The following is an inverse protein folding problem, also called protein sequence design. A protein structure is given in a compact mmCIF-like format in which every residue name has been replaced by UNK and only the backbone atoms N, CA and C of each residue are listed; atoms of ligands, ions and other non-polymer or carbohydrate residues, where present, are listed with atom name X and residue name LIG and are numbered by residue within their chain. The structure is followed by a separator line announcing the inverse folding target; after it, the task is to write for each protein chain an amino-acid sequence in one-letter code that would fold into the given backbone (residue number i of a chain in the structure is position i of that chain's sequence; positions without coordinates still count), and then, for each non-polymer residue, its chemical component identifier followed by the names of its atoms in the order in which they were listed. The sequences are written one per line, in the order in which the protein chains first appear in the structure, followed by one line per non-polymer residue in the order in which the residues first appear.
data_IF_472189546327
#
_entry.id   IF_472189546327
#
_cell.length_a   1.000
_cell.length_b   1.000
_cell.length_c   1.000
_cell.angle_alpha   90.00
_cell.angle_beta   90.00
_cell.angle_gamma   90.00
#
_symmetry.space_group_name_H-M   'P 1'
#
loop_
_entity.id
_entity.type
_entity.pdbx_description
1 polymer ?
#
# COMPACT_ATOMS: atom_id res chain seq x y z
N UNK A 1 6.14 -55.13 24.37
CA UNK A 1 5.63 -53.98 24.43
C UNK A 1 6.10 -52.32 24.13
N UNK A 2 5.48 -52.67 22.85
CA UNK A 2 5.76 -51.41 21.84
C UNK A 2 5.04 -50.07 22.53
N UNK A 3 5.38 -49.24 23.19
CA UNK A 3 4.79 -48.16 23.35
C UNK A 3 4.38 -47.07 21.99
N UNK A 4 3.16 -47.07 21.34
CA UNK A 4 3.40 -46.44 20.51
C UNK A 4 3.09 -44.60 21.53
N UNK A 5 3.51 -43.78 20.37
CA UNK A 5 3.18 -42.35 20.96
C UNK A 5 2.33 -41.99 20.49
N UNK A 6 1.60 -41.16 21.56
CA UNK A 6 0.06 -40.47 20.62
C UNK A 6 0.06 -39.39 20.21
N UNK A 7 0.31 -39.64 18.82
CA UNK A 7 0.03 -38.22 17.96
C UNK A 7 -1.19 -37.18 18.55
N UNK A 8 -0.58 -35.91 19.28
CA UNK A 8 -1.64 -35.04 19.45
C UNK A 8 -2.41 -34.51 18.99
N UNK A 9 -3.78 -34.30 19.16
CA UNK A 9 -4.66 -33.80 17.71
C UNK A 9 -4.75 -32.85 17.07
N UNK A 10 -3.70 -32.73 15.77
CA UNK A 10 -3.85 -31.28 15.22
C UNK A 10 -4.91 -30.37 15.07
N UNK A 11 -5.12 -29.20 16.03
CA UNK A 11 -6.27 -28.03 16.46
C UNK A 11 -6.32 -27.85 14.83
N UNK A 12 -7.34 -28.44 13.96
CA UNK A 12 -8.09 -27.48 12.75
C UNK A 12 -8.16 -26.18 12.96
N UNK A 13 -7.34 -25.24 11.99
CA UNK A 13 -7.34 -24.30 12.38
C UNK A 13 -8.56 -23.55 11.66
N UNK A 14 -9.68 -22.94 11.98
CA UNK A 14 -10.92 -22.32 11.30
C UNK A 14 -10.26 -21.75 10.60
N UNK A 15 -10.84 -22.00 9.08
CA UNK A 15 -10.34 -20.90 8.20
C UNK A 15 -11.68 -20.19 7.55
N UNK A 16 -11.35 -18.55 7.76
CA UNK A 16 -12.60 -17.16 7.52
C UNK A 16 -12.95 -18.37 5.86
N UNK A 17 -14.37 -18.39 5.16
CA UNK A 17 -14.09 -18.47 3.89
C UNK A 17 -13.86 -17.36 3.27
N UNK A 18 -13.02 -17.33 2.12
CA UNK A 18 -12.66 -16.34 1.21
C UNK A 18 -11.59 -15.87 1.77
N UNK A 19 -10.75 -16.17 2.90
CA UNK A 19 -9.69 -15.44 3.15
C UNK A 19 -8.32 -15.59 2.49
N UNK A 20 -8.14 -17.10 1.93
CA UNK A 20 -7.06 -16.77 0.68
C UNK A 20 -7.61 -16.58 -0.67
N UNK A 21 -8.39 -16.17 -0.75
CA UNK A 21 -8.63 -15.46 -2.12
C UNK A 21 -8.31 -13.79 -1.68
N UNK A 22 -8.72 -13.09 -0.52
CA UNK A 22 -8.46 -12.06 -0.29
C UNK A 22 -6.88 -11.66 -0.12
N UNK A 23 -6.21 -12.58 0.21
CA UNK A 23 -4.53 -12.41 0.99
C UNK A 23 -4.31 -12.73 -1.07
N UNK A 24 -4.52 -13.58 -2.14
CA UNK A 24 -4.38 -13.65 -3.46
C UNK A 24 -4.71 -12.08 -4.01
N UNK A 25 -6.14 -11.67 -4.03
CA UNK A 25 -5.76 -10.17 -4.17
C UNK A 25 -4.80 -9.11 -3.72
N UNK A 26 -4.76 -9.07 -2.58
CA UNK A 26 -4.12 -8.06 -1.28
C UNK A 26 -2.42 -8.21 -2.08
N UNK A 27 -1.82 -9.41 -2.87
CA UNK A 27 -0.67 -9.15 -2.91
C UNK A 27 -0.79 -9.30 -4.60
N UNK A 28 -1.37 -9.38 -5.21
CA UNK A 28 -1.61 -8.94 -6.38
C UNK A 28 -1.28 -7.44 -6.49
N UNK A 29 -1.47 -6.72 -6.27
CA UNK A 29 -1.60 -5.16 -5.72
C UNK A 29 -0.28 -4.76 -5.43
N UNK A 30 0.33 -5.67 -5.39
CA UNK A 30 2.03 -5.37 -5.23
C UNK A 30 2.51 -4.54 -6.24
N UNK A 31 2.55 -5.59 -7.22
CA UNK A 31 3.44 -5.47 -8.18
C UNK A 31 3.30 -4.01 -9.36
N UNK A 32 1.70 -3.44 -9.43
CA UNK A 32 1.01 -2.34 -9.35
C UNK A 32 1.65 -1.44 -8.58
N UNK A 33 1.82 -1.74 -7.14
CA UNK A 33 2.32 -0.09 -6.45
C UNK A 33 3.73 0.25 -6.30
N UNK A 34 4.60 -1.40 -6.82
CA UNK A 34 5.95 -0.69 -6.93
C UNK A 34 6.34 0.51 -8.16
N UNK A 35 5.55 0.42 -8.48
CA UNK A 35 5.88 1.81 -9.81
C UNK A 35 5.41 2.87 -8.90
N UNK A 36 4.68 3.17 -8.00
CA UNK A 36 4.15 4.38 -7.33
C UNK A 36 5.79 5.04 -6.61
N UNK A 37 6.80 4.28 -6.39
CA UNK A 37 7.97 5.48 -5.58
C UNK A 37 8.40 6.20 -6.73
N UNK A 38 8.47 6.03 -8.24
CA UNK A 38 9.17 6.35 -9.23
C UNK A 38 7.79 7.88 -9.55
N UNK A 39 7.10 7.07 -9.65
CA UNK A 39 6.12 8.03 -10.16
C UNK A 39 6.22 9.26 -8.86
N UNK A 40 5.76 8.79 -7.89
CA UNK A 40 5.98 10.20 -6.90
C UNK A 40 6.99 10.90 -7.18
N UNK A 41 8.20 10.56 -7.03
CA UNK A 41 9.51 11.39 -7.35
C UNK A 41 9.53 12.02 -8.65
N UNK A 42 9.24 11.11 -9.62
CA UNK A 42 9.05 12.16 -10.94
C UNK A 42 8.17 13.13 -10.91
N UNK A 43 7.40 13.26 -9.98
CA UNK A 43 6.21 14.46 -10.10
C UNK A 43 6.45 14.97 -9.05
N UNK A 44 6.95 14.80 -8.05
CA UNK A 44 7.64 15.38 -6.65
C UNK A 44 8.71 16.66 -7.14
N UNK A 45 9.61 15.97 -8.02
CA UNK A 45 10.72 16.74 -8.39
C UNK A 45 10.02 18.08 -9.34
N UNK A 46 9.01 17.65 -10.15
CA UNK A 46 8.70 18.56 -11.23
C UNK A 46 7.79 19.90 -10.02
N UNK A 47 7.84 19.81 -8.97
CA UNK A 47 6.32 20.99 -8.63
C UNK A 47 7.51 21.95 -8.23
N UNK A 48 6.62 23.20 -8.14
CA UNK A 48 6.99 24.74 -8.39
C UNK A 48 8.14 24.87 -7.25
N UNK A 49 8.05 24.32 -5.76
CA UNK A 49 8.85 24.18 -5.31
C UNK A 49 10.34 23.52 -5.38
N UNK A 50 10.21 23.00 -6.37
CA UNK A 50 11.48 21.89 -6.46
C UNK A 50 12.32 22.23 -8.23
N UNK A 51 12.16 21.74 -8.35
CA UNK A 51 12.53 22.20 -9.79
C UNK A 51 12.19 23.42 -10.59
N UNK A 52 10.31 23.79 -9.93
CA UNK A 52 10.30 24.67 -10.49
C UNK A 52 10.48 26.14 -10.63
N UNK A 53 9.52 27.14 -10.30
CA UNK A 53 10.06 28.78 -10.29
C UNK A 53 9.86 29.05 -8.73
N UNK A 54 9.58 28.48 -7.77
CA UNK A 54 9.87 28.94 -6.65
C UNK A 54 10.99 28.06 -5.78
N UNK A 55 11.10 27.08 -6.55
CA UNK A 55 12.74 25.98 -6.40
C UNK A 55 13.66 26.65 -6.92
N UNK A 56 14.27 25.54 -7.48
CA UNK A 56 15.88 25.56 -8.23
C UNK A 56 15.78 26.79 -9.72
N UNK A 57 14.63 26.56 -9.78
CA UNK A 57 14.13 26.96 -10.95
C UNK A 57 14.21 28.48 -11.38
N UNK A 58 13.93 29.33 -9.67
CA UNK A 58 14.30 30.77 -9.82
C UNK A 58 15.61 31.28 -10.15
N UNK A 59 16.79 30.02 -10.13
CA UNK A 59 18.66 30.20 -10.09
C UNK A 59 18.67 30.17 -11.47
N UNK A 60 17.99 29.42 -11.84
CA UNK A 60 18.24 28.63 -13.35
C UNK A 60 16.99 28.50 -14.34
N UNK A 61 16.38 29.65 -15.31
CA UNK A 61 15.47 29.50 -16.08
C UNK A 61 15.42 27.57 -16.73
N UNK A 62 16.61 27.20 -17.16
CA UNK A 62 17.13 26.02 -18.01
C UNK A 62 15.97 24.72 -16.98
N UNK A 63 15.71 24.67 -15.91
CA UNK A 63 14.86 24.26 -14.61
C UNK A 63 13.82 24.25 -15.52
N UNK A 64 13.02 25.05 -15.43
CA UNK A 64 12.00 25.44 -15.88
C UNK A 64 10.95 24.28 -16.45
N UNK A 65 11.33 24.19 -17.91
CA UNK A 65 11.41 22.94 -18.76
C UNK A 65 11.10 21.57 -18.04
N UNK A 66 12.65 21.40 -17.60
CA UNK A 66 13.24 20.15 -17.10
C UNK A 66 12.11 20.11 -15.70
N UNK A 67 11.16 20.77 -15.21
CA UNK A 67 10.30 20.41 -13.91
C UNK A 67 9.15 20.03 -14.55
N UNK A 68 8.62 20.91 -15.57
CA UNK A 68 7.04 20.67 -16.73
C UNK A 68 7.64 18.92 -16.90
N UNK A 69 8.50 18.23 -17.75
CA UNK A 69 9.05 17.48 -18.26
C UNK A 69 8.50 15.81 -16.82
N UNK A 70 9.45 16.46 -15.64
CA UNK A 70 9.06 15.51 -14.53
C UNK A 70 8.20 15.71 -13.82
N UNK A 71 7.41 16.50 -13.51
CA UNK A 71 5.91 16.47 -13.55
C UNK A 71 5.01 15.77 -14.38
N UNK A 72 5.00 16.14 -16.02
CA UNK A 72 4.28 14.98 -16.73
C UNK A 72 4.90 13.67 -16.67
N UNK A 73 5.82 13.32 -16.75
CA UNK A 73 6.12 11.98 -16.13
C UNK A 73 5.45 11.35 -15.25
N UNK A 74 5.64 12.20 -14.44
CA UNK A 74 5.08 11.53 -12.71
C UNK A 74 3.17 11.02 -12.93
N UNK A 75 2.70 12.54 -13.78
CA UNK A 75 1.20 12.41 -13.57
C UNK A 75 1.13 11.14 -14.60
N UNK A 76 1.59 11.40 -15.35
CA UNK A 76 1.03 10.11 -16.81
C UNK A 76 0.79 8.70 -15.76
N UNK A 77 2.01 8.19 -14.84
CA UNK A 77 1.15 7.24 -14.27
C UNK A 77 0.59 7.02 -12.88
N UNK A 78 0.33 8.23 -12.38
CA UNK A 78 -0.84 8.05 -12.02
C UNK A 78 -2.43 8.14 -12.21
N UNK A 79 -2.30 9.06 -13.88
CA UNK A 79 -3.53 9.48 -14.46
C UNK A 79 -4.05 7.64 -15.12
N UNK A 80 -2.78 6.96 -15.60
CA UNK A 80 -2.80 5.26 -15.96
C UNK A 80 -3.44 4.35 -14.43
N UNK A 81 -3.31 4.84 -13.03
CA UNK A 81 -3.07 3.94 -12.30
C UNK A 81 -4.04 2.70 -12.52
N UNK A 82 -5.83 2.78 -12.98
CA UNK A 82 -6.73 1.78 -13.30
C UNK A 82 -5.53 0.61 -14.27
N UNK A 83 -5.08 0.92 -15.32
CA UNK A 83 -4.60 0.46 -16.17
C UNK A 83 -3.27 -0.34 -15.84
N UNK A 84 -2.56 0.10 -14.92
CA UNK A 84 -1.45 -0.51 -14.02
C UNK A 84 -1.83 -1.55 -13.06
N UNK A 85 -3.22 -1.20 -12.27
CA UNK A 85 -3.98 -2.46 -11.25
C UNK A 85 -4.54 -3.58 -11.89
N UNK A 86 -5.02 -3.38 -13.85
CA UNK A 86 -5.31 -4.03 -14.58
C UNK A 86 -4.05 -5.35 -14.95
N UNK A 87 -2.98 -4.40 -15.51
CA UNK A 87 -1.84 -5.69 -15.67
C UNK A 87 -1.65 -6.30 -14.72
N UNK A 88 -0.87 -5.79 -13.10
CA UNK A 88 -0.08 -6.15 -12.39
C UNK A 88 -1.41 -7.06 -11.82
N UNK A 89 -2.71 -6.78 -11.58
CA UNK A 89 -3.73 -7.76 -10.77
C UNK A 89 -3.77 -8.56 -11.92
N UNK A 90 -3.66 -8.71 -12.87
CA UNK A 90 -3.84 -9.83 -14.10
C UNK A 90 -2.85 -10.89 -13.74
N UNK A 91 -1.16 -10.35 -14.10
CA UNK A 91 -0.11 -11.10 -13.59
C UNK A 91 -0.10 -11.60 -12.48
N UNK A 92 -0.44 -11.12 -11.13
CA UNK A 92 -0.41 -11.25 -9.82
C UNK A 92 -1.52 -12.53 -9.24
N UNK A 93 -2.39 -12.17 -9.87
CA UNK A 93 -3.29 -13.47 -9.58
C UNK A 93 -3.54 -14.47 -10.25
N UNK A 94 -2.64 -14.63 -11.63
CA UNK A 94 -2.96 -15.53 -12.80
C UNK A 94 -1.79 -16.82 -11.79
N UNK A 95 -2.45 -18.29 -12.38
CA UNK A 95 -1.47 -18.99 -11.38
C UNK A 95 -0.10 -19.32 -12.42
N UNK A 96 -0.13 -18.56 -13.12
CA UNK A 96 0.89 -18.84 -14.57
C UNK A 96 0.32 -17.53 -14.96
N UNK A 97 1.68 -16.70 -16.02
CA UNK A 97 1.40 -15.52 -16.42
C UNK A 97 2.06 -15.65 -17.56
N UNK A 98 2.28 -14.97 -18.40
CA UNK A 98 3.13 -14.73 -19.33
C UNK A 98 2.61 -13.02 -20.11
N UNK A 99 3.43 -12.42 -21.10
CA UNK A 99 2.94 -11.61 -21.82
C UNK A 99 1.82 -11.06 -22.70
N UNK A 100 1.27 -12.66 -22.75
CA UNK A 100 -0.14 -12.94 -23.17
C UNK A 100 -1.40 -12.30 -22.54
N UNK A 101 -0.96 -12.48 -20.76
CA UNK A 101 -1.70 -12.38 -20.12
C UNK A 101 -2.12 -10.57 -19.84
N UNK A 102 -0.59 -10.32 -19.64
CA UNK A 102 -0.34 -8.85 -19.62
C UNK A 102 -1.03 -7.78 -20.56
N UNK A 103 -1.16 -8.40 -22.10
CA UNK A 103 -1.91 -7.66 -23.30
C UNK A 103 -3.74 -7.89 -23.11
N UNK A 104 -3.53 -9.28 -22.59
CA UNK A 104 -5.09 -9.23 -22.66
C UNK A 104 -5.65 -8.62 -21.38
N UNK A 105 -5.01 -8.19 -20.47
CA UNK A 105 -5.64 -7.18 -18.84
C UNK A 105 -6.10 -5.59 -19.86
N UNK A 106 -4.55 -5.08 -20.70
CA UNK A 106 -4.58 -4.04 -21.63
C UNK A 106 -5.59 -4.00 -22.25
N UNK A 107 -5.83 -4.79 -23.25
CA UNK A 107 -7.32 -4.90 -24.22
C UNK A 107 -8.92 -4.94 -23.06
N UNK A 108 -8.74 -5.89 -21.91
CA UNK A 108 -9.53 -5.38 -21.45
C UNK A 108 -9.88 -4.46 -20.72
N UNK A 109 -9.09 -3.62 -20.44
CA UNK A 109 -9.28 -2.22 -19.67
C UNK A 109 -9.70 -1.37 -20.77
N UNK A 110 -9.11 -1.16 -21.82
CA UNK A 110 -9.13 -0.49 -22.95
C UNK A 110 -11.05 -0.16 -23.40
N UNK A 111 -11.31 -1.98 -23.41
CA UNK A 111 -12.64 -1.82 -24.02
C UNK A 111 -13.69 -1.55 -22.73
N UNK A 112 -13.41 -2.13 -21.68
CA UNK A 112 -14.01 -1.35 -20.31
C UNK A 112 -14.47 0.07 -20.26
N UNK A 113 -13.02 0.78 -20.42
CA UNK A 113 -12.96 2.54 -20.74
C UNK A 113 -13.84 2.94 -21.70
N UNK A 114 -13.56 1.90 -23.04
CA UNK A 114 -14.53 2.56 -24.20
C UNK A 114 -16.37 2.61 -23.34
N UNK A 115 -16.36 1.53 -22.82
CA UNK A 115 -17.84 1.78 -23.16
C UNK A 115 -18.85 2.37 -21.56
N UNK A 116 -17.41 2.61 -21.29
CA UNK A 116 -17.42 3.74 -19.75
C UNK A 116 -17.90 4.92 -20.41
N UNK A 117 -17.35 5.40 -21.05
CA UNK A 117 -17.58 6.60 -22.00
C UNK A 117 -18.58 6.44 -22.64
N UNK A 118 -19.09 5.76 -23.42
CA UNK A 118 -20.29 5.39 -24.06
C UNK A 118 -21.62 5.44 -23.18
N UNK A 119 -21.61 5.16 -21.93
CA UNK A 119 -22.50 5.12 -21.04
C UNK A 119 -22.53 5.91 -19.71
N UNK A 120 -21.57 7.09 -20.15
CA UNK A 120 -21.07 8.44 -18.82
C UNK A 120 -22.43 9.32 -19.11
N UNK A 121 -22.86 9.42 -21.02
CA UNK A 121 -24.44 10.55 -20.60
C UNK A 121 -25.32 10.19 -19.96
N UNK A 122 -25.41 8.55 -19.99
CA UNK A 122 -27.05 8.44 -19.51
C UNK A 122 -27.01 8.09 -17.83
N UNK A 123 -25.51 7.46 -17.67
CA UNK A 123 -25.54 7.08 -16.14
C UNK A 123 -24.44 7.60 -15.21
N UNK A 124 -23.45 8.31 -15.81
CA UNK A 124 -22.51 8.88 -15.05
C UNK A 124 -22.96 9.96 -14.30
N UNK A 125 -21.71 10.44 -13.71
CA UNK A 125 -22.19 11.59 -12.64
C UNK A 125 -20.95 13.16 -13.56
N UNK A 126 -21.59 14.10 -12.75
CA UNK A 126 -20.85 15.16 -13.49
C UNK A 126 -19.41 15.26 -12.65
N UNK A 127 -18.09 15.01 -13.43
CA UNK A 127 -16.94 15.66 -12.91
C UNK A 127 -16.54 16.87 -12.41
N UNK A 128 -17.13 17.74 -12.17
CA UNK A 128 -17.34 19.23 -12.12
C UNK A 128 -16.74 20.23 -12.67
N UNK A 129 -16.20 19.04 -14.37
CA UNK A 129 -16.22 20.03 -15.74
C UNK A 129 -17.19 20.42 -16.66
N UNK A 130 -18.26 19.64 -16.09
CA UNK A 130 -19.44 19.73 -16.74
C UNK A 130 -19.50 18.52 -17.64
N UNK A 131 -18.71 17.87 -17.70
CA UNK A 131 -18.51 15.92 -18.39
C UNK A 131 -19.45 15.28 -17.22
N UNK A 132 -19.45 14.29 -17.60
CA UNK A 132 -20.47 13.21 -17.01
C UNK A 132 -19.26 12.02 -17.03
N UNK A 133 -18.55 11.04 -15.89
CA UNK A 133 -18.28 10.33 -16.07
C UNK A 133 -18.57 8.90 -15.17
N UNK A 134 -18.01 8.07 -15.45
CA UNK A 134 -18.29 6.76 -14.84
C UNK A 134 -16.91 6.87 -14.47
N UNK A 135 -16.28 6.88 -13.10
CA UNK A 135 -15.08 6.68 -12.49
C UNK A 135 -15.47 5.39 -11.59
N UNK A 136 -14.95 4.09 -11.56
CA UNK A 136 -14.72 3.18 -10.54
C UNK A 136 -13.04 3.03 -10.38
N UNK A 137 -11.96 4.33 -11.08
CA UNK A 137 -10.90 4.59 -10.66
C UNK A 137 -9.63 2.74 -10.55
N UNK A 138 -8.82 3.16 -9.85
CA UNK A 138 -8.56 1.47 -9.67
C UNK A 138 -9.55 -0.31 -9.70
N UNK A 139 -10.57 0.14 -9.10
CA UNK A 139 -11.54 -0.72 -8.60
C UNK A 139 -11.86 -1.48 -10.28
N UNK A 140 -11.90 -0.55 -11.40
CA UNK A 140 -12.29 -1.01 -12.51
C UNK A 140 -11.43 -1.84 -13.00
N UNK A 141 -10.34 -1.41 -13.09
CA UNK A 141 -8.77 -2.08 -13.59
C UNK A 141 -8.55 -3.43 -12.65
N UNK A 142 -8.87 -3.18 -11.24
CA UNK A 142 -8.85 -4.48 -10.35
C UNK A 142 -9.65 -5.55 -10.70
N UNK A 143 -10.79 -4.72 -11.44
CA UNK A 143 -12.40 -6.54 -11.82
C UNK A 143 -11.61 -6.77 -12.83
N UNK A 144 -11.40 -5.69 -14.30
CA UNK A 144 -10.34 -6.60 -15.44
C UNK A 144 -9.19 -7.34 -14.95
N UNK A 145 -8.51 -7.38 -13.96
CA UNK A 145 -6.86 -7.88 -14.02
C UNK A 145 -7.06 -9.09 -14.10
N UNK A 146 -8.68 -9.35 -12.80
CA UNK A 146 -8.52 -10.71 -12.22
C UNK A 146 -9.90 -11.23 -12.95
N UNK A 147 -10.79 -10.79 -13.83
CA UNK A 147 -11.24 -11.45 -14.86
C UNK A 147 -9.81 -11.58 -16.06
N UNK A 148 -9.15 -11.38 -16.25
CA UNK A 148 -8.26 -11.40 -17.17
C UNK A 148 -7.38 -12.91 -17.03
N UNK A 149 -7.35 -12.70 -15.38
CA UNK A 149 -6.29 -13.97 -14.83
C UNK A 149 -7.33 -14.96 -14.92
N UNK A 150 -8.34 -15.12 -14.73
CA UNK A 150 -9.40 -15.90 -14.57
C UNK A 150 -9.49 -16.59 -15.87
N UNK A 151 -9.76 -16.06 -16.74
CA UNK A 151 -9.92 -15.87 -18.38
C UNK A 151 -8.52 -16.71 -18.75
N UNK A 152 -7.28 -16.23 -18.86
CA UNK A 152 -6.10 -16.64 -18.61
C UNK A 152 -6.01 -18.06 -18.89
N UNK A 153 -6.41 -18.61 -17.60
CA UNK A 153 -6.10 -19.88 -16.42
C UNK A 153 -7.05 -20.71 -17.34
N UNK A 154 -8.13 -20.32 -17.74
CA UNK A 154 -9.28 -20.65 -18.51
C UNK A 154 -9.11 -21.39 -19.45
N UNK A 155 -8.62 -20.91 -20.60
CA UNK A 155 -8.61 -20.60 -21.83
C UNK A 155 -7.40 -20.27 -22.99
N UNK A 156 -5.64 -20.66 -21.78
CA UNK A 156 -4.91 -20.22 -22.55
C UNK A 156 -4.56 -21.36 -23.36
N UNK A 157 -5.15 -22.70 -23.27
CA UNK A 157 -4.83 -23.51 -23.95
C UNK A 157 -5.78 -24.32 -24.64
N UNK A 158 -6.62 -23.35 -24.97
CA UNK A 158 -8.22 -23.62 -25.79
C UNK A 158 -7.87 -24.28 -27.29
N UNK A 159 -8.46 -25.32 -27.50
CA UNK A 159 -8.46 -25.51 -28.68
C UNK A 159 -9.52 -25.56 -29.90
N UNK A 160 -9.61 -24.68 -30.85
CA UNK A 160 -10.65 -24.11 -31.45
C UNK A 160 -10.77 -25.22 -33.28
N UNK A 161 -12.17 -24.92 -33.78
CA UNK A 161 -11.86 -25.74 -35.16
C UNK A 161 -10.77 -25.29 -36.23
N UNK A 162 -10.54 -25.79 -36.89
CA UNK A 162 -9.70 -25.36 -37.79
C UNK A 162 -9.86 -24.44 -38.68
N UNK A 163 -10.58 -23.83 -38.95
CA UNK A 163 -11.30 -22.94 -39.60
C UNK A 163 -10.99 -21.28 -38.82
N UNK A 164 -10.48 -21.98 -37.55
CA UNK A 164 -10.66 -20.46 -36.43
C UNK A 164 -9.38 -21.03 -35.68
N UNK A 165 -8.28 -21.95 -36.24
CA UNK A 165 -7.11 -22.34 -35.83
C UNK A 165 -6.18 -21.20 -35.44
N UNK A 166 -6.29 -20.26 -36.07
CA UNK A 166 -5.10 -18.73 -35.98
C UNK A 166 -5.48 -18.30 -34.46
N UNK A 167 -6.82 -18.70 -33.88
CA UNK A 167 -7.39 -17.89 -32.23
C UNK A 167 -6.86 -18.86 -31.14
N UNK A 168 -6.77 -19.85 -31.69
CA UNK A 168 -6.69 -20.83 -30.59
C UNK A 168 -5.46 -20.36 -29.24
N UNK A 169 -5.67 -21.13 -28.48
CA UNK A 169 -4.51 -21.14 -27.14
C UNK A 169 -4.44 -19.32 -26.49
N UNK A 170 -2.99 -18.81 -26.69
CA UNK A 170 -2.97 -17.62 -25.72
C UNK A 170 -3.75 -16.69 -26.07
N UNK A 171 -3.74 -16.71 -27.63
CA UNK A 171 -4.48 -15.61 -29.06
C UNK A 171 -5.82 -15.22 -28.27
N UNK A 172 -6.41 -16.58 -27.90
CA UNK A 172 -7.49 -16.07 -27.74
C UNK A 172 -7.63 -15.49 -26.25
N UNK A 173 -7.09 -15.29 -25.08
CA UNK A 173 -7.71 -14.86 -24.34
C UNK A 173 -7.96 -13.48 -24.27
N UNK A 174 -7.34 -12.57 -25.02
CA UNK A 174 -7.23 -11.10 -25.35
C UNK A 174 -8.95 -10.94 -26.16
N UNK A 175 -9.46 -11.89 -27.07
CA UNK A 175 -10.39 -11.70 -27.15
C UNK A 175 -11.90 -11.99 -26.27
N UNK A 176 -11.64 -13.35 -26.13
CA UNK A 176 -12.43 -13.42 -24.64
C UNK A 176 -12.57 -12.63 -23.20
N UNK A 177 -11.47 -11.77 -23.03
CA UNK A 177 -11.42 -10.96 -22.57
C UNK A 177 -11.70 -9.65 -22.56
N UNK A 178 -11.68 -9.31 -24.26
CA UNK A 178 -12.09 -8.17 -24.24
C UNK A 178 -14.11 -8.21 -24.30
N UNK A 179 -14.51 -9.23 -24.65
CA UNK A 179 -15.96 -9.62 -24.76
C UNK A 179 -16.47 -9.61 -23.05
N UNK A 180 -16.17 -10.31 -22.23
CA UNK A 180 -16.24 -10.42 -20.98
C UNK A 180 -16.32 -8.73 -20.57
N UNK A 181 -15.20 -8.19 -20.10
CA UNK A 181 -15.08 -6.42 -20.23
C UNK A 181 -16.21 -5.98 -20.48
N UNK A 182 -16.42 -6.36 -21.90
CA UNK A 182 -17.63 -5.22 -22.22
C UNK A 182 -18.79 -5.43 -21.93
N UNK A 183 -19.52 -6.99 -21.29
CA UNK A 183 -20.63 -6.94 -20.62
C UNK A 183 -20.56 -6.55 -19.19
N UNK A 184 -19.16 -6.91 -18.27
CA UNK A 184 -19.00 -6.64 -16.63
C UNK A 184 -19.28 -5.01 -17.06
N UNK A 185 -18.64 -4.21 -17.53
CA UNK A 185 -18.43 -3.03 -18.17
C UNK A 185 -19.83 -2.23 -18.15
N UNK A 186 -20.50 -2.81 -19.22
CA UNK A 186 -22.22 -2.44 -18.97
C UNK A 186 -23.20 -2.67 -17.70
N UNK A 187 -22.83 -3.65 -17.14
CA UNK A 187 -23.41 -4.08 -15.58
C UNK A 187 -22.70 -2.97 -14.62
N UNK A 188 -21.26 -2.75 -14.53
CA UNK A 188 -21.00 -1.51 -13.86
C UNK A 188 -21.51 -0.43 -14.02
N UNK A 189 -21.55 -0.08 -15.79
CA UNK A 189 -22.52 0.96 -15.62
C UNK A 189 -23.54 1.75 -15.41
N UNK A 190 -24.43 0.59 -15.23
CA UNK A 190 -25.97 0.61 -14.96
C UNK A 190 -25.74 0.66 -13.13
N UNK A 191 -24.89 0.27 -12.17
CA UNK A 191 -24.77 0.07 -11.06
C UNK A 191 -23.99 1.64 -10.55
N UNK A 192 -23.54 1.95 -11.59
CA UNK A 192 -22.54 3.33 -11.04
C UNK A 192 -23.14 4.63 -10.92
N UNK A 193 -24.65 4.61 -10.99
CA UNK A 193 -24.93 5.89 -9.91
C UNK A 193 -25.30 5.50 -8.48
N UNK A 194 -25.35 4.40 -8.46
CA UNK A 194 -25.51 3.85 -6.62
C UNK A 194 -24.44 3.40 -6.19
N UNK A 195 -22.83 2.85 -6.72
CA UNK A 195 -21.69 3.15 -6.36
C UNK A 195 -21.01 4.38 -6.00
N UNK A 196 -21.54 5.29 -6.86
CA UNK A 196 -21.03 7.02 -6.76
C UNK A 196 -21.71 7.27 -6.00
N UNK A 197 -23.07 7.29 -5.63
CA UNK A 197 -23.68 8.19 -4.18
C UNK A 197 -23.10 7.49 -3.17
N UNK A 198 -22.81 5.97 -3.31
CA UNK A 198 -22.48 5.15 -1.64
C UNK A 198 -21.31 5.67 -1.40
N UNK A 199 -20.07 5.39 -2.44
CA UNK A 199 -18.71 5.10 -2.50
C UNK A 199 -17.84 6.27 -2.63
N UNK A 200 -17.89 6.59 -3.58
CA UNK A 200 -17.34 8.19 -4.16
C UNK A 200 -17.72 9.17 -3.50
N UNK A 201 -18.95 9.32 -3.00
CA UNK A 201 -19.78 10.51 -3.05
C UNK A 201 -19.68 10.65 -0.98
N UNK A 202 -20.07 9.25 -0.53
CA UNK A 202 -20.53 9.24 0.70
C UNK A 202 -19.29 8.89 1.41
N UNK A 203 -18.71 7.68 0.99
CA UNK A 203 -17.16 7.46 1.97
C UNK A 203 -16.24 8.25 1.32
N UNK A 204 -15.80 9.13 0.11
CA UNK A 204 -15.15 9.91 -0.20
C UNK A 204 -15.03 11.55 0.37
N UNK A 205 -16.79 11.92 0.60
CA UNK A 205 -17.25 12.71 1.35
C UNK A 205 -16.64 12.78 2.81
N UNK A 206 -17.32 11.73 3.25
CA UNK A 206 -16.85 11.24 4.78
C UNK A 206 -15.34 11.36 5.17
N UNK A 207 -14.25 10.59 3.63
CA UNK A 207 -12.84 11.02 4.71
C UNK A 207 -12.60 12.78 3.91
N UNK A 208 -13.19 13.31 2.97
CA UNK A 208 -12.48 14.77 2.96
C UNK A 208 -12.82 15.41 3.96
N UNK A 209 -14.05 15.17 4.90
CA UNK A 209 -14.90 16.03 6.36
C UNK A 209 -14.17 15.79 7.37
N UNK A 210 -13.91 14.46 7.41
CA UNK A 210 -13.75 13.57 8.81
C UNK A 210 -12.50 12.73 8.62
N UNK A 211 -11.63 13.18 7.57
CA UNK A 211 -10.62 12.48 7.21
C UNK A 211 -8.97 13.19 8.92
N UNK A 212 -9.16 14.39 8.39
CA UNK A 212 -8.13 15.43 9.78
C UNK A 212 -8.88 14.67 11.44
N UNK A 213 -9.99 14.31 11.20
CA UNK A 213 -10.61 13.67 12.86
C UNK A 213 -9.35 12.64 13.45
N UNK A 214 -9.00 12.88 14.31
CA UNK A 214 -8.24 12.11 15.39
C UNK A 214 -8.87 10.57 15.95
N UNK A 215 -10.36 10.75 15.68
CA UNK A 215 -10.61 9.13 16.12
C UNK A 215 -10.45 8.79 14.53
N UNK A 216 -11.09 9.51 13.31
CA UNK A 216 -10.81 8.70 12.10
C UNK A 216 -9.06 8.06 11.96
N UNK A 217 -8.32 8.80 11.92
CA UNK A 217 -6.81 8.85 12.07
C UNK A 217 -6.25 7.35 12.76
N UNK A 218 -7.01 7.44 14.15
CA UNK A 218 -6.77 6.21 15.17
C UNK A 218 -7.24 4.90 14.56
N UNK A 219 -8.30 5.20 14.29
CA UNK A 219 -9.07 3.66 13.16
C UNK A 219 -8.11 3.24 12.48
N UNK A 220 -7.99 4.52 11.05
CA UNK A 220 -6.83 3.70 10.46
C UNK A 220 -6.00 3.44 10.28
N UNK A 221 -4.96 3.99 11.18
CA UNK A 221 -3.52 3.63 11.49
C UNK A 221 -3.23 1.97 12.37
N UNK A 222 -4.65 2.07 12.95
CA UNK A 222 -4.91 0.48 13.91
C UNK A 222 -4.97 -0.31 13.34
N UNK A 223 -5.98 -0.09 11.73
CA UNK A 223 -6.27 -0.92 11.25
C UNK A 223 -5.27 -1.16 10.32
N UNK A 224 -4.57 -0.63 9.70
CA UNK A 224 -3.62 -0.63 9.07
C UNK A 224 -2.85 -1.51 9.24
N UNK A 225 -1.91 -1.33 10.42
CA UNK A 225 -1.23 -2.27 11.46
C UNK A 225 -1.57 -3.06 11.34
N UNK A 226 -2.66 -4.05 12.14
CA UNK A 226 -3.48 -5.14 11.75
C UNK A 226 -3.48 -5.83 11.17
N UNK A 227 -3.50 -5.58 9.95
CA UNK A 227 -3.74 -6.15 8.40
C UNK A 227 -2.04 -6.17 7.85
N UNK A 228 -1.60 -5.66 7.82
CA UNK A 228 -0.10 -5.97 7.50
C UNK A 228 0.17 -7.41 8.11
N UNK A 229 0.16 -8.22 8.76
CA UNK A 229 0.92 -9.95 8.96
C UNK A 229 -0.08 -10.43 8.36
N UNK A 230 -1.18 -9.59 7.75
CA UNK A 230 -1.93 -10.64 6.11
C UNK A 230 -1.75 -10.34 4.89
N UNK A 231 -1.10 -9.04 4.77
CA UNK A 231 -0.69 -8.34 3.52
C UNK A 231 -1.79 -7.74 3.18
N UNK A 232 -3.45 -7.29 3.94
CA UNK A 232 -4.33 -6.90 3.54
C UNK A 232 -4.65 -5.01 3.87
N UNK A 233 -3.49 -4.97 4.38
CA UNK A 233 -3.06 -2.96 4.40
C UNK A 233 -3.03 -2.10 3.11
N UNK A 234 -1.93 -3.21 2.14
CA UNK A 234 -2.50 -2.39 1.18
C UNK A 234 -3.75 -2.42 0.36
N UNK A 235 -4.64 -3.18 0.43
CA UNK A 235 -6.42 -3.35 -0.24
C UNK A 235 -7.40 -1.82 0.80
N UNK A 236 -7.07 -1.46 2.09
CA UNK A 236 -7.24 -0.44 3.22
C UNK A 236 -6.51 0.73 2.63
N UNK A 237 -5.39 0.89 2.01
CA UNK A 237 -4.91 2.15 1.99
C UNK A 237 -4.99 2.46 0.61
N UNK A 238 -5.26 1.74 -0.46
CA UNK A 238 -5.62 1.97 -1.95
C UNK A 238 -6.81 3.02 -1.60
N UNK A 239 -7.98 2.65 -0.94
CA UNK A 239 -9.02 3.50 -0.58
C UNK A 239 -8.73 5.38 -0.42
N UNK A 240 -8.11 5.70 1.04
CA UNK A 240 -8.08 6.87 1.43
C UNK A 240 -6.55 7.12 0.39
N UNK A 241 -5.72 6.59 -0.06
CA UNK A 241 -4.39 7.29 -0.47
C UNK A 241 -4.70 7.38 -2.37
N UNK A 242 -5.30 6.56 -3.02
CA UNK A 242 -5.52 7.09 -4.59
C UNK A 242 -6.97 6.75 -4.74
N UNK A 243 -8.24 6.58 -4.25
CA UNK A 243 -9.33 5.91 -4.93
C UNK A 243 -10.28 7.43 -4.24
N UNK A 244 -10.28 7.49 -3.26
CA UNK A 244 -11.49 7.89 -2.39
C UNK A 244 -10.75 9.90 -2.22
N UNK A 245 -12.20 10.48 -1.97
CA UNK A 245 -11.99 11.88 -1.79
C UNK A 245 -11.36 12.35 -3.26
N UNK A 246 -11.39 13.56 -2.96
CA UNK A 246 -10.97 14.62 -4.48
C UNK A 246 -10.43 15.79 -4.05
N UNK A 247 -10.12 16.43 -5.26
CA UNK A 247 -9.22 17.69 -5.23
C UNK A 247 -9.08 18.32 -6.59
N UNK A 248 -9.24 19.78 -6.65
CA UNK A 248 -8.24 20.05 -8.12
C UNK A 248 -7.17 20.57 -8.18
N UNK A 249 -6.42 20.06 -9.26
CA UNK A 249 -4.79 20.30 -9.69
C UNK A 249 -5.21 21.70 -10.26
N UNK A 250 -3.74 21.76 -10.79
CA UNK A 250 -3.73 23.34 -11.33
C UNK A 250 -4.03 23.38 -12.70
N UNK A 251 -4.44 22.45 -13.17
CA UNK A 251 -4.87 22.49 -14.42
C UNK A 251 -5.80 22.47 -14.56
N UNK A 252 -6.75 22.58 -13.87
CA UNK A 252 -8.38 22.55 -13.31
C UNK A 252 -9.05 21.07 -12.78
N UNK A 253 -8.33 20.16 -13.66
CA UNK A 253 -8.74 18.96 -13.13
C UNK A 253 -9.05 18.33 -11.99
N UNK A 254 -10.49 17.40 -11.83
CA UNK A 254 -10.52 16.91 -10.87
C UNK A 254 -9.55 15.09 -10.81
N UNK A 255 -8.75 15.58 -9.64
CA UNK A 255 -8.08 14.30 -9.39
C UNK A 255 -8.13 13.59 -7.96
N UNK A 256 -7.89 12.38 -7.44
CA UNK A 256 -8.77 11.40 -6.38
C UNK A 256 -7.41 10.79 -5.45
N UNK A 257 -7.45 10.84 -3.90
CA UNK A 257 -7.10 10.14 -3.29
C UNK A 257 -5.77 10.96 -2.53
N UNK A 258 -5.92 10.68 -1.47
CA UNK A 258 -4.89 11.65 -0.25
C UNK A 258 -3.85 11.83 -0.70
N UNK A 259 -2.99 11.12 -1.29
CA UNK A 259 -1.56 11.15 -1.72
C UNK A 259 -1.40 12.22 -3.15
N UNK A 260 -2.39 11.92 -4.32
CA UNK A 260 -1.97 12.96 -5.39
C UNK A 260 -2.49 13.65 -4.26
N UNK A 261 -3.56 14.51 -4.43
CA UNK A 261 -3.92 15.52 -3.85
C UNK A 261 -3.10 16.31 -2.62
N UNK A 262 -2.16 15.29 -2.04
CA UNK A 262 -1.41 16.16 -1.19
C UNK A 262 -0.26 16.95 -2.40
N UNK A 263 0.01 15.88 -3.20
CA UNK A 263 1.47 16.91 -4.26
C UNK A 263 0.68 17.49 -5.31
N UNK A 264 -0.97 17.94 -5.82
CA UNK A 264 -0.98 18.65 -6.97
C UNK A 264 -2.44 18.92 -6.24
N UNK A 265 -3.05 19.00 -5.27
CA UNK A 265 -4.38 19.64 -4.59
C UNK A 265 -3.80 21.87 -4.81
N UNK A 266 -4.84 21.90 -5.39
CA UNK A 266 -4.54 23.86 -5.27
C UNK A 266 -5.22 24.10 -3.69
N UNK A 267 -4.75 25.41 -3.05
CA UNK A 267 -5.67 25.64 -2.44
C UNK A 267 -6.76 25.85 -1.58
N UNK A 268 -7.33 25.49 -0.58
CA UNK A 268 -8.80 25.48 -0.05
C UNK A 268 -9.10 23.57 -1.08
N UNK A 269 -8.91 23.48 -1.63
CA UNK A 269 -9.58 21.82 -1.89
C UNK A 269 -8.06 20.82 -1.63
N UNK A 270 -7.07 21.02 -0.86
CA UNK A 270 -6.43 19.75 -0.20
C UNK A 270 -6.09 19.46 0.97
N UNK A 271 -6.91 21.00 1.76
CA UNK A 271 -6.90 20.79 3.23
C UNK A 271 -7.60 19.75 3.81
N UNK A 272 -8.24 18.45 3.47
CA UNK A 272 -8.23 17.20 3.47
C UNK A 272 -7.13 16.15 4.16
N UNK A 273 -6.51 16.76 3.53
CA UNK A 273 -4.76 15.93 2.82
C UNK A 273 -3.76 15.74 4.29
N UNK A 274 -3.16 14.73 3.62
CA UNK A 274 -1.98 14.56 4.75
C UNK A 274 -2.50 13.62 5.43
N UNK A 275 -3.82 13.79 6.22
CA UNK A 275 -4.67 12.93 6.96
C UNK A 275 -4.96 11.42 7.52
N UNK A 276 -4.39 10.58 6.53
CA UNK A 276 -4.22 9.09 6.15
C UNK A 276 -2.91 9.11 6.11
N UNK A 277 -1.67 9.89 6.07
CA UNK A 277 -0.26 9.79 5.65
C UNK A 277 0.44 10.30 6.95
N UNK A 278 0.23 11.17 7.75
CA UNK A 278 1.01 11.94 8.79
C UNK A 278 2.14 11.72 9.47
N UNK A 279 1.14 10.69 9.78
CA UNK A 279 1.23 9.86 11.47
C UNK A 279 2.44 8.76 11.18
N UNK A 280 2.21 8.15 9.94
CA UNK A 280 3.40 7.13 9.85
C UNK A 280 4.53 7.53 10.18
N UNK A 281 5.04 9.07 9.66
CA UNK A 281 6.39 9.56 9.95
C UNK A 281 7.28 9.18 11.13
N UNK A 282 6.42 9.42 12.83
CA UNK A 282 6.69 9.57 14.04
C UNK A 282 7.35 8.00 14.04
N UNK A 283 6.12 7.03 13.72
CA UNK A 283 6.34 5.38 13.96
C UNK A 283 7.28 5.21 13.16
N UNK A 284 7.67 4.98 11.53
CA UNK A 284 8.59 4.65 10.60
C UNK A 284 10.00 4.94 11.11
N UNK A 285 9.96 6.65 11.21
CA UNK A 285 11.71 7.42 11.67
C UNK A 285 12.39 7.25 12.85
N UNK A 286 10.91 6.81 14.05
CA UNK A 286 11.39 6.89 15.33
C UNK A 286 11.35 5.90 16.24
N UNK A 287 9.96 5.41 16.08
CA UNK A 287 9.13 3.95 17.24
C UNK A 287 9.77 2.77 17.27
N UNK A 288 9.63 2.69 15.65
CA UNK A 288 10.14 1.27 15.18
C UNK A 288 11.78 0.92 15.14
N UNK A 289 12.38 2.22 14.87
CA UNK A 289 13.95 2.22 15.68
C UNK A 289 14.66 2.06 16.69
N UNK A 290 13.19 2.44 17.68
CA UNK A 290 13.59 2.59 19.34
C UNK A 290 13.04 1.15 19.72
N UNK A 291 12.19 0.44 19.00
CA UNK A 291 12.09 -0.93 19.75
C UNK A 291 13.31 -2.21 18.60
N UNK A 292 13.46 -1.74 17.07
CA UNK A 292 14.80 -2.30 16.68
C UNK A 292 15.50 -2.55 17.78
N UNK A 293 15.74 -1.57 18.48
CA UNK A 293 17.00 -1.02 19.69
C UNK A 293 16.78 -1.70 21.18
N UNK A 294 15.20 -1.82 21.30
CA UNK A 294 14.56 -2.69 22.26
C UNK A 294 15.33 -4.14 22.37
N UNK A 295 14.86 -4.88 21.20
CA UNK A 295 15.11 -6.10 20.86
C UNK A 295 16.68 -6.43 20.52
N UNK A 296 17.46 -5.89 20.03
CA UNK A 296 18.90 -5.59 20.26
C UNK A 296 19.30 -6.02 21.85
N UNK A 297 18.67 -5.01 22.66
CA UNK A 297 19.66 -5.07 23.95
C UNK A 297 18.82 -6.07 25.06
N UNK A 298 17.51 -6.79 24.58
CA UNK A 298 16.77 -7.71 25.39
C UNK A 298 17.72 -9.31 24.72
N UNK A 299 18.38 -9.06 23.89
CA UNK A 299 18.64 -10.49 23.19
C UNK A 299 20.13 -11.04 24.37
N UNK A 300 20.23 -12.20 23.75
CA UNK A 300 21.47 -12.83 24.80
C UNK A 300 22.46 -12.72 24.70
N UNK A 301 23.62 -12.76 25.89
CA UNK A 301 24.72 -11.79 25.28
C UNK A 301 25.33 -12.75 24.46
N UNK A 302 25.57 -13.70 23.75
CA UNK A 302 25.96 -14.74 22.81
C UNK A 302 25.62 -14.01 21.30
N UNK A 303 24.35 -13.94 21.22
CA UNK A 303 23.45 -13.42 20.36
C UNK A 303 23.62 -12.23 19.75
N UNK A 304 24.00 -11.25 20.56
CA UNK A 304 23.89 -9.88 20.62
C UNK A 304 24.47 -8.82 19.71
N UNK A 305 25.38 -9.47 19.20
CA UNK A 305 26.30 -9.17 17.95
C UNK A 305 25.24 -9.36 16.74
N UNK A 306 24.91 -10.81 16.22
CA UNK A 306 24.32 -11.10 15.28
C UNK A 306 22.78 -10.17 15.22
N UNK A 307 21.92 -9.85 16.08
CA UNK A 307 20.95 -9.43 16.22
C UNK A 307 21.06 -7.56 16.13
N UNK A 308 21.78 -7.73 16.37
CA UNK A 308 22.17 -6.31 16.40
C UNK A 308 22.41 -5.59 14.89
N UNK A 309 23.18 -6.44 14.23
CA UNK A 309 23.85 -6.15 12.94
C UNK A 309 22.00 -6.30 12.42
N UNK A 310 21.33 -6.94 12.27
CA UNK A 310 20.01 -7.54 11.53
C UNK A 310 18.97 -6.13 12.17
N UNK A 311 19.10 -5.78 13.27
CA UNK A 311 18.09 -4.76 13.50
C UNK A 311 18.45 -3.60 13.53
N UNK A 312 19.64 -3.09 13.18
CA UNK A 312 20.57 -2.54 12.63
C UNK A 312 19.87 -1.83 11.61
N UNK A 313 20.28 -2.65 10.15
CA UNK A 313 19.82 -2.81 9.06
C UNK A 313 18.44 -2.81 8.84
N UNK A 314 17.36 -3.57 9.05
CA UNK A 314 15.84 -2.97 9.10
C UNK A 314 15.81 -2.31 9.72
N UNK A 315 15.92 -1.14 10.92
CA UNK A 315 15.93 -0.31 11.81
C UNK A 315 15.92 0.80 10.48
N UNK A 316 17.51 1.08 9.81
CA UNK A 316 17.47 1.84 9.05
C UNK A 316 17.21 1.55 7.61
N UNK A 317 16.41 0.58 7.23
CA UNK A 317 15.61 0.73 6.23
C UNK A 317 14.01 1.20 6.20
N UNK A 318 13.48 1.00 7.59
CA UNK A 318 12.05 1.93 7.99
C UNK A 318 12.42 3.08 8.14
N UNK A 319 13.74 3.51 8.69
CA UNK A 319 13.90 5.26 9.01
C UNK A 319 14.30 5.80 7.62
N UNK A 320 15.21 5.44 6.38
CA UNK A 320 15.36 6.27 5.17
C UNK A 320 14.01 5.41 4.15
N UNK A 321 13.07 4.79 3.90
CA UNK A 321 12.84 4.61 3.46
C UNK A 321 11.31 4.48 3.82
N UNK A 322 11.11 3.83 5.15
CA UNK A 322 9.32 3.63 5.39
C UNK A 322 9.24 2.32 5.44
N UNK A 323 9.89 0.94 4.98
CA UNK A 323 9.63 -0.17 4.65
C UNK A 323 9.60 -0.52 6.04
N UNK A 324 8.40 -1.13 6.59
CA UNK A 324 8.74 -1.56 8.07
C UNK A 324 8.52 -2.65 8.54
N UNK A 325 7.90 -3.84 7.21
CA UNK A 325 7.72 -5.36 6.89
C UNK A 325 9.00 -6.14 8.12
N UNK A 326 10.24 -6.03 7.46
CA UNK A 326 10.96 -6.87 7.45
C UNK A 326 10.91 -6.57 9.40
N UNK A 327 11.17 -5.72 10.17
CA UNK A 327 11.09 -5.07 11.28
C UNK A 327 10.18 -5.96 12.01
N UNK A 328 8.86 -5.54 11.65
CA UNK A 328 7.20 -5.38 12.15
C UNK A 328 7.24 -6.85 12.07
N UNK A 329 7.34 -7.89 10.98
CA UNK A 329 7.64 -9.60 10.89
C UNK A 329 7.90 -10.22 12.07
N UNK A 330 9.22 -9.68 12.61
CA UNK A 330 10.05 -9.73 13.38
C UNK A 330 9.80 -10.28 14.54
N UNK A 331 8.45 -9.18 15.31
CA UNK A 331 7.70 -9.39 16.45
C UNK A 331 6.09 -9.72 16.15
N UNK A 332 5.72 -9.99 15.10
CA UNK A 332 4.32 -9.89 14.43
C UNK A 332 3.77 -11.43 14.91
N UNK A 333 4.84 -12.06 14.56
CA UNK A 333 4.33 -13.70 15.13
C UNK A 333 4.59 -14.44 16.38
N UNK A 334 5.39 -13.75 16.48
CA UNK A 334 6.47 -14.20 18.24
C UNK A 334 6.30 -13.56 19.19
N UNK A 335 6.07 -12.33 19.07
CA UNK A 335 5.22 -11.74 20.10
C UNK A 335 3.83 -10.65 19.83
N UNK A 336 2.66 -11.60 19.64
CA UNK A 336 1.86 -10.41 19.41
C UNK A 336 1.25 -9.65 20.07
N UNK A 337 0.74 -9.62 21.47
CA UNK A 337 0.53 -8.68 22.33
C UNK A 337 1.72 -7.38 22.06
N UNK A 338 2.82 -7.49 21.55
CA UNK A 338 3.50 -6.51 21.47
C UNK A 338 2.94 -5.53 20.20
N UNK A 339 3.06 -6.65 19.10
CA UNK A 339 2.00 -6.06 17.74
C UNK A 339 1.17 -5.29 17.66
N UNK A 340 -0.32 -5.96 18.77
CA UNK A 340 -1.39 -5.27 18.54
C UNK A 340 -0.93 -3.58 19.71
N UNK A 341 -0.17 -3.76 20.50
CA UNK A 341 0.41 -2.64 21.08
C UNK A 341 1.15 -1.27 20.04
N UNK A 342 2.10 -1.52 19.14
CA UNK A 342 2.40 -1.14 17.96
C UNK A 342 1.34 -0.87 16.88
N UNK A 343 0.34 -1.35 16.97
CA UNK A 343 -1.35 -0.90 15.90
C UNK A 343 -1.97 -0.20 16.52
N UNK A 344 -1.98 0.44 17.92
CA UNK A 344 -2.67 1.01 18.99
C UNK A 344 -1.83 2.58 18.50
N UNK A 345 -0.47 2.05 19.22
CA UNK A 345 0.20 3.44 19.11
C UNK A 345 0.55 3.90 17.55
N UNK A 346 0.45 3.17 16.94
CA UNK A 346 0.13 3.68 15.17
C UNK A 346 -0.60 4.53 15.43
N UNK A 347 -1.84 4.07 15.31
CA UNK A 347 -3.38 5.05 15.48
C UNK A 347 -3.48 6.07 16.39
N UNK A 348 -3.02 5.99 17.51
CA UNK A 348 -2.54 7.26 18.35
C UNK A 348 -1.37 8.65 17.51
N UNK A 349 -0.44 8.13 17.12
CA UNK A 349 0.54 8.85 15.91
C UNK A 349 -0.59 9.55 15.23
N UNK A 350 -1.31 8.59 14.26
CA UNK A 350 -2.07 9.57 13.62
C UNK A 350 -3.31 10.19 14.49
N UNK A 351 -3.73 10.12 14.90
CA UNK A 351 -4.95 10.98 15.84
C UNK A 351 -4.26 12.56 16.98
N UNK A 352 -2.86 11.74 17.08
CA UNK A 352 -2.02 13.02 17.54
C UNK A 352 -1.96 13.97 16.34
N UNK A 353 -1.26 13.94 15.24
CA UNK A 353 -1.09 14.65 14.34
C UNK A 353 -1.84 15.48 13.74
N UNK A 354 -2.87 14.36 13.41
CA UNK A 354 -4.44 15.24 13.09
C UNK A 354 -5.19 16.48 13.84
N UNK A 355 -4.97 16.11 15.34
CA UNK A 355 -5.22 17.06 16.35
C UNK A 355 -5.01 18.03 16.25
N UNK A 356 -3.21 18.12 16.18
CA UNK A 356 -1.98 19.11 15.72
C UNK A 356 -2.60 20.02 14.40
N UNK A 357 -3.13 19.37 13.63
CA UNK A 357 -3.01 19.65 12.18
C UNK A 357 -1.91 19.56 11.71
N UNK A 358 -1.31 19.27 11.46
CA UNK A 358 0.40 18.59 11.36
C UNK A 358 0.18 18.04 9.89
N UNK A 359 0.32 18.39 8.83
CA UNK A 359 0.54 17.31 7.60
C UNK A 359 1.78 17.64 6.71
N UNK A 360 2.15 16.30 6.42
CA UNK A 360 2.68 15.88 5.76
C UNK A 360 2.50 14.79 4.61
N UNK A 361 3.21 14.20 3.53
CA UNK A 361 2.30 13.30 2.49
C UNK A 361 3.89 12.70 2.37
N UNK A 362 3.55 11.55 1.33
CA UNK A 362 5.05 10.65 1.00
C UNK A 362 4.41 9.51 -0.10
N UNK A 363 5.27 9.84 -0.74
CA UNK A 363 5.00 9.31 -2.24
C UNK A 363 5.11 7.23 -2.45
N UNK A 364 5.83 6.64 -1.65
CA UNK A 364 5.90 5.63 -0.96
C UNK A 364 6.14 4.94 0.12
N UNK A 365 6.41 5.44 1.18
CA UNK A 365 6.36 4.66 2.57
C UNK A 365 7.05 6.27 3.56
N UNK A 366 6.20 6.21 4.23
CA UNK A 366 6.88 7.40 5.57
C UNK A 366 8.35 8.04 5.98
N UNK A 367 9.20 7.65 5.44
CA UNK A 367 10.49 7.43 5.89
C UNK A 367 11.33 9.15 6.07
N UNK A 368 12.22 8.90 5.93
CA UNK A 368 13.27 10.24 6.03
C UNK A 368 13.57 11.02 4.84
N UNK A 369 13.38 10.06 3.71
CA UNK A 369 13.18 10.32 2.17
C UNK A 369 12.34 11.36 1.92
N UNK A 370 11.20 10.89 1.96
CA UNK A 370 9.48 11.48 1.79
C UNK A 370 9.68 12.65 3.06
N UNK A 371 10.05 12.67 3.81
CA UNK A 371 9.95 13.76 4.85
C UNK A 371 10.80 15.07 4.47
N UNK A 372 11.61 14.63 3.91
CA UNK A 372 12.93 15.81 3.29
C UNK A 372 12.53 16.26 2.48
N UNK A 373 12.00 15.16 1.16
CA UNK A 373 11.56 15.93 0.15
C UNK A 373 10.14 16.62 0.24
N UNK A 374 9.27 16.27 1.22
CA UNK A 374 8.04 17.19 0.96
C UNK A 374 8.08 17.88 2.12
N UNK A 375 8.86 18.78 2.55
CA UNK A 375 8.72 19.91 3.62
C UNK A 375 8.71 20.82 3.07
N UNK A 376 8.25 21.34 1.91
CA UNK A 376 7.96 22.58 1.39
C UNK A 376 6.56 22.49 0.84
N UNK A 377 5.86 21.56 0.44
CA UNK A 377 4.46 21.14 0.38
C UNK A 377 3.73 21.26 1.96
N UNK A 378 4.64 20.28 2.60
CA UNK A 378 3.77 19.92 4.04
C UNK A 378 4.15 21.26 4.99
N UNK A 379 5.19 22.08 4.54
CA UNK A 379 5.12 23.26 5.46
C UNK A 379 4.18 24.43 4.82
N UNK A 380 3.59 24.32 3.80
CA UNK A 380 2.91 25.21 2.98
C UNK A 380 1.46 24.71 3.89
N UNK A 381 0.87 23.29 3.78
CA UNK A 381 -0.28 22.66 4.12
C UNK A 381 -0.39 22.54 5.70
N UNK A 382 0.11 22.90 6.34
CA UNK A 382 0.52 22.69 7.68
C UNK A 382 0.69 23.79 8.14
N UNK A 383 0.39 25.32 7.60
CA UNK A 383 0.77 26.68 8.21
C UNK A 383 2.50 26.76 8.38
N UNK A 384 3.10 26.50 7.81
CA UNK A 384 4.05 26.76 8.14
C UNK A 384 5.20 25.46 8.46
N UNK A 385 6.62 25.70 8.68
CA UNK A 385 7.13 24.41 8.85
C UNK A 385 7.86 24.24 10.21
N UNK A 386 7.53 24.95 10.97
CA UNK A 386 7.37 24.76 12.60
C UNK A 386 6.57 23.58 13.02
N UNK A 387 5.39 23.28 12.42
CA UNK A 387 4.12 22.61 12.46
C UNK A 387 4.82 21.06 11.77
N UNK A 388 5.86 21.05 10.82
CA UNK A 388 6.23 19.95 10.04
C UNK A 388 7.48 19.76 11.25
N UNK A 389 8.43 20.55 11.65
CA UNK A 389 9.47 20.43 12.40
C UNK A 389 9.10 19.55 13.84
N UNK A 390 7.67 19.85 14.14
CA UNK A 390 7.29 19.38 15.20
C UNK A 390 7.33 17.51 15.69
N UNK A 391 6.85 16.95 13.82
CA UNK A 391 6.75 15.72 14.05
C UNK A 391 8.44 14.95 14.21
N UNK A 392 9.33 15.79 14.11
CA UNK A 392 10.60 15.24 14.56
C UNK A 392 10.71 15.36 16.05
N UNK A 393 9.91 15.85 16.73
CA UNK A 393 9.94 15.71 18.64
C UNK A 393 8.86 14.63 18.73
N UNK A 394 8.26 14.89 17.76
CA UNK A 394 6.65 13.72 18.25
C UNK A 394 7.43 12.31 18.10
N UNK A 395 8.20 12.64 16.94
CA UNK A 395 8.85 10.67 16.53
C UNK A 395 9.73 10.60 17.56
N UNK A 396 10.63 11.51 18.01
CA UNK A 396 11.44 11.04 19.18
C UNK A 396 10.56 10.78 20.47
N UNK A 397 9.38 11.31 20.84
CA UNK A 397 9.06 11.04 21.95
C UNK A 397 7.94 9.49 21.79
N UNK A 398 7.70 9.26 21.06
CA UNK A 398 7.47 7.94 20.43
C UNK A 398 8.79 6.83 20.52
N UNK A 399 9.81 7.18 20.17
CA UNK A 399 10.69 6.28 19.89
C UNK A 399 11.28 6.45 21.76
N UNK A 400 11.11 7.32 23.05
CA UNK A 400 11.61 6.91 23.91
C UNK A 400 10.05 5.95 24.61
N UNK A 401 9.06 5.94 23.75
CA UNK A 401 7.72 5.49 24.57
C UNK A 401 7.90 3.70 24.45
N UNK A 402 8.45 3.52 22.95
CA UNK A 402 8.79 2.50 22.23
C UNK A 402 9.57 1.36 22.95
N UNK A 403 11.12 2.65 23.33
CA UNK A 403 11.92 1.64 23.92
C UNK A 403 11.65 1.19 25.02
N UNK A 404 10.89 1.78 25.84
CA UNK A 404 10.50 1.52 26.79
C UNK A 404 9.61 0.39 27.43
N UNK A 405 8.64 0.67 26.51
CA UNK A 405 7.32 -0.22 26.36
C UNK A 405 7.84 -1.78 25.69
N UNK A 406 8.48 -1.72 25.11
CA UNK A 406 9.23 -2.88 24.38
C UNK A 406 9.97 -3.20 25.21
N UNK A 407 11.05 -3.08 26.03
CA UNK A 407 12.38 -3.16 26.79
C UNK A 407 11.20 -3.75 28.04
N UNK A 408 10.52 -3.52 28.38
CA UNK A 408 9.94 -3.47 29.68
C UNK A 408 8.64 -4.84 29.40
N UNK A 409 7.93 -4.89 28.35
CA UNK A 409 7.40 -6.04 27.85
C UNK A 409 7.73 -7.50 27.41
N UNK A 410 9.22 -6.82 26.43
CA UNK A 410 9.78 -8.59 26.39
C UNK A 410 10.59 -8.93 27.73
N UNK A 411 10.91 -8.10 28.43
CA UNK A 411 11.40 -8.63 30.04
C UNK A 411 10.45 -9.07 30.86
N UNK A 412 9.09 -8.47 31.24
CA UNK A 412 8.22 -8.71 32.03
C UNK A 412 7.39 -10.17 31.90
N UNK A 413 7.42 -10.00 30.32
CA UNK A 413 6.72 -11.23 29.99
C UNK A 413 7.57 -12.52 29.23
N UNK A 414 8.39 -11.97 29.17
CA UNK A 414 9.47 -13.27 28.63
C UNK A 414 9.17 -13.47 27.27
N UNK A 415 9.13 -12.30 26.64
CA UNK A 415 8.76 -12.89 24.79
C UNK A 415 9.75 -13.45 24.34
N UNK A 416 9.69 -14.12 23.25
CA UNK A 416 10.83 -14.64 22.42
C UNK A 416 11.01 -13.63 21.07
N UNK A 417 11.30 -12.57 21.56
CA UNK A 417 11.80 -12.35 20.53
C UNK A 417 13.29 -12.12 20.03
N UNK A 418 13.64 -11.70 18.35
CA UNK A 418 15.05 -12.35 17.81
C UNK A 418 16.24 -12.15 19.02
N UNK A 419 17.29 -13.31 18.97
CA UNK A 419 18.05 -13.62 19.65
C UNK A 419 17.84 -13.90 21.27
N UNK A 420 16.51 -13.82 21.28
CA UNK A 420 15.92 -14.69 22.62
C UNK A 420 15.66 -16.20 22.59
N UNK A 421 16.46 -16.94 22.01
CA UNK A 421 15.90 -18.13 21.49
C UNK A 421 17.06 -19.30 23.11
N UNK A 422 15.88 -19.98 23.03
CA UNK A 422 16.33 -21.27 24.11
C UNK A 422 17.80 -21.95 23.27
N UNK A 423 18.30 -22.72 23.64
CA UNK A 423 18.83 -24.00 23.32
C UNK A 423 18.09 -25.07 23.31
N UNK A 424 18.51 -25.54 22.00
CA UNK A 424 17.37 -26.68 21.49
C UNK A 424 18.13 -28.34 22.81
N UNK A 425 17.08 -28.87 22.53
CA UNK A 425 17.51 -30.43 23.51
C UNK A 425 18.38 -31.12 23.40
N UNK A 426 19.49 -31.14 22.16
CA UNK A 426 20.78 -31.12 22.08
C UNK A 426 21.96 -30.18 22.30
N UNK A 427 21.65 -28.93 22.81
CA UNK A 427 22.83 -27.97 22.83
C UNK A 427 23.15 -27.10 21.60
N UNK A 428 22.48 -27.30 20.21
CA UNK A 428 22.76 -26.79 19.35
C UNK A 428 21.84 -25.05 19.16
N UNK A 429 22.37 -24.33 18.63
CA UNK A 429 21.57 -23.26 18.83
C UNK A 429 20.03 -23.32 17.72
N UNK A 430 19.15 -23.08 18.53
CA UNK A 430 17.70 -23.02 17.93
C UNK A 430 18.24 -21.83 17.11
N UNK A 431 17.23 -22.42 16.17
CA UNK A 431 16.67 -21.23 14.66
C UNK A 431 16.57 -19.73 14.97
N UNK A 432 17.08 -18.97 14.17
CA UNK A 432 17.09 -17.43 14.17
C UNK A 432 14.95 -17.35 14.41
N UNK A 433 14.48 -16.48 15.12
CA UNK A 433 13.41 -16.24 15.64
C UNK A 433 12.91 -15.18 14.30
N UNK A 434 14.06 -14.31 14.18
CA UNK A 434 13.91 -13.50 12.96
C UNK A 434 13.44 -14.39 11.44
N UNK A 435 14.25 -15.03 11.40
CA UNK A 435 14.24 -15.78 10.09
C UNK A 435 12.71 -16.68 10.16
N UNK A 436 12.60 -17.97 11.30
CA UNK A 436 10.96 -17.71 11.25
C UNK A 436 9.75 -17.49 11.20
N UNK A 437 10.24 -15.91 11.63
CA UNK A 437 9.22 -14.70 11.59
C UNK A 437 9.26 -14.55 10.30
N UNK A 438 9.86 -14.28 9.47
CA UNK A 438 10.42 -13.93 7.75
C UNK A 438 9.16 -14.79 7.23
N UNK A 439 9.62 -16.42 7.25
CA UNK A 439 9.18 -17.63 6.63
C UNK A 439 7.44 -17.80 7.18
N UNK A 440 7.13 -17.17 8.37
CA UNK A 440 5.66 -17.21 9.32
C UNK A 440 4.91 -15.93 8.21
N UNK A 441 5.74 -14.62 7.95
CA UNK A 441 5.20 -13.93 6.88
C UNK A 441 4.80 -14.47 5.31
N UNK A 442 6.07 -14.91 4.67
CA UNK A 442 5.97 -15.25 3.72
C UNK A 442 4.47 -16.40 3.27
N UNK A 443 4.25 -17.22 4.58
CA UNK A 443 3.33 -17.98 4.50
C UNK A 443 1.77 -17.35 4.76
N UNK A 444 1.97 -16.29 5.92
CA UNK A 444 0.55 -14.94 5.92
C UNK A 444 0.44 -14.36 5.10
N UNK A 445 1.53 -14.07 3.90
CA UNK A 445 1.10 -13.05 3.57
C UNK A 445 1.09 -13.95 1.97
N UNK A 446 0.79 -15.21 2.01
CA UNK A 446 0.86 -15.65 0.76
C UNK A 446 2.02 -15.80 -0.16
N UNK A 447 3.11 -15.40 0.28
CA UNK A 447 4.12 -15.08 -0.82
C UNK A 447 4.85 -16.32 -1.15
N UNK A 448 5.14 -17.01 0.24
CA UNK A 448 5.65 -18.63 0.26
C UNK A 448 4.82 -19.56 -1.26
N UNK A 449 3.78 -19.17 -1.09
CA UNK A 449 2.63 -20.21 -1.75
C UNK A 449 3.11 -19.94 -3.57
N UNK A 450 3.33 -18.37 -3.79
CA UNK A 450 3.88 -17.57 -5.15
C UNK A 450 4.99 -18.29 -5.24
N UNK A 451 5.74 -18.17 -4.95
CA UNK A 451 7.22 -18.99 -5.30
C UNK A 451 7.63 -20.51 -5.46
N UNK A 452 6.28 -21.53 -4.59
CA UNK A 452 6.33 -22.49 -4.50
C UNK A 452 5.03 -22.93 -6.07
N UNK A 453 4.44 -21.95 -6.63
CA UNK A 453 3.76 -22.25 -7.45
C UNK A 453 4.18 -21.58 -9.48
N UNK A 454 5.92 -21.08 -8.74
CA UNK A 454 6.43 -20.28 -10.01
C UNK A 454 6.49 -18.55 -10.22
N UNK A 455 5.50 -17.89 -9.48
CA UNK A 455 4.85 -16.76 -9.51
C UNK A 455 5.69 -15.75 -9.25
N UNK A 456 6.77 -15.89 -8.47
CA UNK A 456 7.67 -14.97 -8.42
C UNK A 456 8.70 -13.48 -8.35
#
# INVERSE_FOLDING_TARGET
MTTASAESPKKRKRTVPGFAQLQRVGRSLMLPIAVLPAAALLMRFGQPDMLGPDGLGKFADWLLPVATVFAAAGSALFDNLPLIFAVGVAIGFAKKADGSTALAAVVGYMVLNGVFTALAPVFGSDNGEGENVINYGVLGGIVVGIVTALLYQRYHRIKLPTYLGFFGGRRFVPIVTAIASMFIAVIMGLIYPVFDTLINKGVGGFLMEHGANPGTGFVFGTVNRLLIPFGLHHLLNNLPWFQLGSCTNSSGDTVHGDITCFFSGVDGTADWTGSFMTGFFPIMMFALPAAALAIYRTAHPKRRKVVGGIMLSVALTAFITGITEPLEYAFAYVAFPLYAVHAVLTGSSLALVNALGIKSGFGFSAGALDYLLNLGRASELSGGIGPVLLLLVIGLAYAVVYYFLFRWAIIRFNLHTPGREDENENGTEAPSVFDEAQVAAEESTGKKRAQDEGRS
#
